data_IF_228984294352
#
_entry.id   IF_228984294352
#
_cell.length_a   1.000
_cell.length_b   1.000
_cell.length_c   1.000
_cell.angle_alpha   90.00
_cell.angle_beta   90.00
_cell.angle_gamma   90.00
#
_symmetry.space_group_name_H-M   'P 1'
#
loop_
_entity.id
_entity.type
_entity.pdbx_description
1 polymer ?
#
# COMPACT_ATOMS: atom_id res chain seq x y z
N UNK A 1 -11.06 40.44 22.10
CA UNK A 1 -10.71 39.34 21.56
C UNK A 1 -10.20 38.48 21.31
N UNK A 2 -9.54 37.35 22.17
CA UNK A 2 -8.15 36.89 22.08
C UNK A 2 -8.91 34.98 21.88
N UNK A 3 -8.37 35.04 20.56
CA UNK A 3 -8.60 33.64 19.95
C UNK A 3 -8.10 32.45 20.82
N UNK A 4 -8.80 31.87 21.32
CA UNK A 4 -8.26 30.55 22.34
C UNK A 4 -7.73 29.33 20.71
N UNK A 5 -6.83 29.51 21.18
CA UNK A 5 -5.96 28.34 20.36
C UNK A 5 -6.86 26.64 21.15
N UNK A 6 -7.43 26.43 20.09
CA UNK A 6 -8.03 24.96 20.75
C UNK A 6 -6.90 23.64 19.83
N UNK A 7 -6.51 23.13 20.58
CA UNK A 7 -5.72 21.85 19.51
C UNK A 7 -5.97 20.71 20.27
N UNK A 8 -5.41 19.23 19.36
CA UNK A 8 -6.31 18.04 20.02
C UNK A 8 -4.81 16.98 20.07
N UNK A 9 -3.50 17.90 20.38
CA UNK A 9 -2.15 17.09 20.93
C UNK A 9 -1.96 17.01 21.92
N UNK A 10 -2.14 15.81 22.17
CA UNK A 10 -1.59 14.86 23.64
C UNK A 10 -0.43 14.82 23.93
N UNK A 11 0.41 14.31 24.99
CA UNK A 11 1.75 13.88 25.50
C UNK A 11 1.82 12.26 24.31
N UNK A 12 2.90 12.71 24.01
CA UNK A 12 3.66 11.51 23.41
C UNK A 12 2.73 11.17 21.58
N UNK A 13 2.06 12.39 20.94
CA UNK A 13 1.59 12.34 20.17
C UNK A 13 2.58 12.27 18.91
N UNK A 14 3.65 12.97 18.45
CA UNK A 14 4.65 12.96 18.34
C UNK A 14 5.49 11.52 18.38
N UNK A 15 4.93 10.71 18.89
CA UNK A 15 5.49 9.14 18.99
C UNK A 15 4.36 8.35 18.08
N UNK A 16 3.69 9.42 17.41
CA UNK A 16 2.71 8.28 16.70
C UNK A 16 2.37 8.40 15.32
N UNK A 17 3.64 9.13 14.39
CA UNK A 17 3.54 9.79 13.33
C UNK A 17 4.18 9.00 12.17
N UNK A 18 3.69 8.59 11.82
CA UNK A 18 4.68 7.97 10.36
C UNK A 18 5.54 8.88 9.29
N UNK A 19 6.51 8.35 9.54
CA UNK A 19 7.25 9.27 8.44
C UNK A 19 7.99 8.34 7.59
N UNK A 20 8.82 9.08 6.53
CA UNK A 20 9.40 8.69 5.17
C UNK A 20 9.04 8.28 4.03
N UNK A 21 9.45 8.25 2.92
CA UNK A 21 9.14 7.82 1.84
C UNK A 21 8.14 6.44 1.35
N UNK A 22 8.25 5.80 2.36
CA UNK A 22 8.03 4.51 2.20
C UNK A 22 8.83 2.96 1.64
N UNK A 23 8.81 1.70 1.36
CA UNK A 23 9.82 1.32 0.96
C UNK A 23 8.83 -0.12 0.63
N UNK A 24 8.78 -0.29 -0.15
CA UNK A 24 7.92 -1.86 -1.23
C UNK A 24 8.82 -2.95 -1.03
N UNK A 25 8.34 -3.55 -0.89
CA UNK A 25 8.86 -5.62 -1.20
C UNK A 25 7.93 -6.05 -2.04
N UNK A 26 8.27 -7.25 -2.58
CA UNK A 26 7.14 -8.23 -3.63
C UNK A 26 7.51 -9.70 -2.54
N UNK A 27 6.11 -10.06 -2.63
CA UNK A 27 6.47 -11.86 -2.13
C UNK A 27 6.72 -11.66 -0.69
N UNK A 28 5.56 -10.72 -0.26
CA UNK A 28 6.03 -10.67 1.54
C UNK A 28 5.45 -11.96 2.08
N UNK A 29 6.36 -12.62 3.22
CA UNK A 29 5.98 -13.88 3.39
C UNK A 29 5.72 -13.58 5.17
N UNK A 30 6.18 -12.54 5.75
CA UNK A 30 6.04 -12.29 7.36
C UNK A 30 6.86 -10.73 8.17
N UNK A 31 6.46 -10.51 8.68
CA UNK A 31 7.23 -9.17 9.59
C UNK A 31 8.55 -9.06 9.84
N UNK A 32 9.72 -10.87 10.17
CA UNK A 32 10.70 -10.70 9.84
C UNK A 32 11.38 -11.19 8.48
N UNK A 33 10.48 -11.70 7.25
CA UNK A 33 11.20 -12.19 6.04
C UNK A 33 9.76 -11.16 5.05
N UNK A 34 10.53 -9.59 4.74
CA UNK A 34 9.48 -8.98 4.32
C UNK A 34 9.18 -9.30 2.65
N UNK A 35 10.43 -9.80 2.26
CA UNK A 35 10.30 -10.40 1.00
C UNK A 35 11.56 -9.72 0.02
N UNK A 36 11.50 -9.26 -1.22
CA UNK A 36 12.11 -9.21 -1.51
C UNK A 36 11.93 -7.19 -2.21
N UNK A 37 12.96 -6.57 -2.08
CA UNK A 37 12.72 -5.16 -2.32
C UNK A 37 12.69 -5.30 -3.78
N UNK A 38 11.49 -4.02 -4.16
CA UNK A 38 11.22 -3.85 -5.52
C UNK A 38 11.76 -2.72 -6.07
N UNK A 39 12.92 -1.46 -5.28
CA UNK A 39 13.94 -0.87 -5.62
C UNK A 39 13.80 0.65 -5.74
N UNK A 40 14.05 1.46 -5.95
CA UNK A 40 13.89 2.90 -5.15
C UNK A 40 12.64 3.43 -6.13
N UNK A 41 12.07 4.53 -4.96
CA UNK A 41 10.52 5.23 -5.54
C UNK A 41 10.84 6.95 -5.77
N UNK A 42 10.28 6.89 -6.26
CA UNK A 42 10.20 9.01 -6.42
C UNK A 42 8.95 9.41 -6.47
N UNK A 43 8.16 10.41 -5.82
CA UNK A 43 7.38 11.19 -5.54
C UNK A 43 6.56 10.79 -4.65
N UNK A 44 6.81 9.65 -3.90
CA UNK A 44 6.05 9.31 -2.59
C UNK A 44 5.46 7.76 -3.12
N UNK A 45 5.11 7.40 -2.14
CA UNK A 45 4.35 6.25 -1.84
C UNK A 45 2.63 6.20 -1.25
N UNK A 46 1.71 5.78 -1.91
CA UNK A 46 0.52 5.56 -1.34
C UNK A 46 -0.08 4.78 -1.03
N UNK A 47 -0.85 4.30 -0.03
CA UNK A 47 -1.77 3.01 0.53
C UNK A 47 -3.27 3.73 0.61
N UNK A 48 -4.25 2.76 0.02
CA UNK A 48 -5.66 3.21 0.00
C UNK A 48 -6.51 2.09 0.20
N UNK A 49 -7.57 2.15 0.75
CA UNK A 49 -8.46 1.23 1.10
C UNK A 49 -9.94 1.92 0.24
N UNK A 50 -10.52 1.85 -0.64
CA UNK A 50 -11.27 2.28 -1.62
C UNK A 50 -12.46 1.17 -1.28
N UNK A 51 -13.49 1.93 0.50
CA UNK A 51 -14.54 0.84 0.59
C UNK A 51 -16.31 1.89 0.10
N UNK A 52 -16.73 0.85 -0.49
CA UNK A 52 -18.11 1.21 -1.02
C UNK A 52 -19.34 1.12 0.02
N UNK A 53 -20.16 1.55 0.59
CA UNK A 53 -20.69 1.54 1.50
C UNK A 53 -22.60 1.90 0.67
N UNK A 54 -23.17 0.12 0.96
CA UNK A 54 -25.05 0.39 0.03
C UNK A 54 -25.64 1.11 1.43
N UNK A 55 -26.42 1.87 1.84
CA UNK A 55 -27.64 2.69 2.78
C UNK A 55 -28.91 2.01 2.47
N UNK A 56 -29.06 1.32 2.89
CA UNK A 56 -30.71 0.45 3.03
C UNK A 56 -31.91 1.73 2.81
N UNK A 57 -32.31 1.00 1.59
CA UNK A 57 -33.64 2.07 1.07
C UNK A 57 -34.82 1.79 2.06
N UNK A 58 -35.21 2.62 2.77
CA UNK A 58 -36.66 2.22 3.87
C UNK A 58 -37.77 3.08 3.25
N UNK A 59 -38.65 3.12 3.15
CA UNK A 59 -39.89 3.77 3.29
C UNK A 59 -40.14 4.32 4.34
N UNK A 60 -40.37 5.73 4.52
CA UNK A 60 -41.15 6.47 5.48
C UNK A 60 -39.83 6.96 6.39
N UNK A 61 -38.92 6.57 6.59
CA UNK A 61 -37.87 7.37 6.92
C UNK A 61 -37.07 8.60 6.69
N UNK A 62 -37.61 9.23 7.36
CA UNK A 62 -36.39 10.70 6.86
C UNK A 62 -34.73 10.96 6.69
N UNK A 63 -34.21 9.89 6.48
CA UNK A 63 -32.53 9.57 6.52
C UNK A 63 -32.18 8.52 6.90
N UNK A 64 -30.92 8.17 7.11
CA UNK A 64 -29.82 7.42 7.12
C UNK A 64 -30.24 6.59 8.77
N UNK A 65 -30.88 5.35 8.62
CA UNK A 65 -30.82 5.09 9.99
C UNK A 65 -29.28 4.30 10.37
N UNK A 66 -29.31 3.99 11.64
CA UNK A 66 -28.05 3.26 12.56
C UNK A 66 -28.32 2.19 12.22
N UNK A 67 -27.59 1.13 11.92
CA UNK A 67 -27.16 -0.50 11.34
C UNK A 67 -27.69 -0.63 9.97
N UNK A 68 -28.30 0.75 9.33
CA UNK A 68 -28.96 0.24 7.92
C UNK A 68 -27.53 0.15 6.73
N UNK A 69 -26.69 -0.07 7.02
CA UNK A 69 -25.55 0.22 6.14
C UNK A 69 -24.38 -1.23 6.24
N UNK A 70 -24.15 -1.50 5.14
CA UNK A 70 -23.44 -2.54 4.93
C UNK A 70 -22.07 -2.04 4.07
N UNK A 71 -21.48 -2.85 3.59
CA UNK A 71 -20.24 -3.20 2.74
C UNK A 71 -20.53 -3.50 1.30
N UNK A 72 -20.22 -2.69 0.41
CA UNK A 72 -20.40 -3.63 -0.76
C UNK A 72 -18.79 -3.68 -1.52
N UNK A 73 -18.27 -2.90 -1.59
CA UNK A 73 -16.85 -3.47 -2.18
C UNK A 73 -15.85 -2.69 -1.01
N UNK A 74 -14.59 -3.30 -1.00
CA UNK A 74 -13.61 -3.30 -0.67
C UNK A 74 -12.05 -3.29 -1.34
N UNK A 75 -11.61 -2.34 -1.99
CA UNK A 75 -10.45 -2.57 -2.51
C UNK A 75 -9.37 -1.69 -2.39
N UNK A 76 -8.45 -2.48 -1.62
CA UNK A 76 -7.29 -2.16 -1.24
C UNK A 76 -6.01 -1.74 -2.63
N UNK A 77 -5.67 -0.67 -2.33
CA UNK A 77 -4.38 -0.14 -3.53
C UNK A 77 -2.81 0.18 -2.87
N UNK A 78 -1.76 0.14 -3.94
CA UNK A 78 -1.28 0.61 -3.74
C UNK A 78 -0.48 1.79 -5.02
N UNK A 79 0.45 2.87 -4.59
CA UNK A 79 0.38 3.89 -5.76
C UNK A 79 1.87 4.26 -5.72
N UNK A 80 2.45 4.05 -6.51
CA UNK A 80 4.64 4.93 -6.64
C UNK A 80 4.94 4.39 -7.72
N UNK A 81 6.04 5.67 -7.93
CA UNK A 81 6.92 5.20 -9.16
C UNK A 81 8.01 5.04 -8.88
N UNK A 82 8.37 4.24 -9.80
CA UNK A 82 9.48 3.07 -10.13
C UNK A 82 11.03 3.83 -10.37
N UNK A 83 11.64 3.43 -10.45
CA UNK A 83 13.00 4.58 -11.02
C UNK A 83 13.52 3.62 -11.73
N UNK A 84 13.97 2.70 -11.14
CA UNK A 84 14.78 1.57 -11.40
C UNK A 84 14.32 0.76 -12.71
N UNK A 85 14.51 0.68 -13.87
CA UNK A 85 14.15 0.03 -15.36
C UNK A 85 14.72 -1.16 -15.19
N UNK A 86 14.79 -2.00 -14.02
CA UNK A 86 14.85 -3.86 -14.60
C UNK A 86 13.98 -4.80 -15.24
N UNK A 87 14.38 -5.47 -15.59
CA UNK A 87 13.44 -6.76 -16.45
C UNK A 87 12.21 -7.01 -15.29
N UNK A 88 13.04 -7.12 -13.68
CA UNK A 88 12.13 -7.46 -13.31
C UNK A 88 10.79 -6.65 -12.61
N UNK A 89 11.30 -5.31 -12.53
CA UNK A 89 10.47 -4.31 -12.85
C UNK A 89 9.37 -3.63 -13.96
N UNK A 90 9.70 -4.04 -14.94
CA UNK A 90 9.14 -4.26 -16.18
C UNK A 90 8.36 -5.23 -15.89
N UNK A 91 8.52 -6.24 -15.42
CA UNK A 91 7.83 -7.48 -15.48
C UNK A 91 6.44 -7.30 -14.42
N UNK A 92 7.25 -6.64 -13.29
CA UNK A 92 6.29 -6.46 -12.15
C UNK A 92 4.76 -4.90 -12.88
N UNK A 93 5.57 -4.21 -13.92
CA UNK A 93 4.66 -3.11 -14.02
C UNK A 93 3.73 -3.41 -15.06
N UNK A 94 4.59 -4.25 -16.03
CA UNK A 94 3.84 -4.60 -17.28
C UNK A 94 3.10 -6.36 -17.26
N UNK A 95 2.22 -6.85 -16.27
CA UNK A 95 1.70 -8.57 -16.21
C UNK A 95 1.57 -8.62 -17.47
N UNK A 96 2.35 -10.40 -17.80
CA UNK A 96 2.16 -11.23 -18.51
C UNK A 96 3.48 -10.68 -19.64
N UNK A 97 4.54 -10.02 -19.44
CA UNK A 97 5.52 -10.28 -19.89
C UNK A 97 6.40 -11.25 -20.23
N UNK A 98 7.39 -11.46 -21.25
CA UNK A 98 7.95 -12.70 -21.30
C UNK A 98 9.29 -11.92 -21.70
N UNK A 99 10.45 -12.36 -21.38
CA UNK A 99 11.51 -11.60 -21.54
C UNK A 99 12.44 -12.88 -22.21
N UNK A 100 13.16 -12.57 -23.24
CA UNK A 100 13.82 -13.12 -24.31
C UNK A 100 15.29 -12.36 -24.15
N UNK A 101 16.06 -12.84 -23.42
CA UNK A 101 18.35 -12.62 -23.28
C UNK A 101 18.74 -13.55 -24.57
N UNK A 102 18.52 -14.07 -25.84
CA UNK A 102 18.83 -14.75 -26.65
C UNK A 102 18.89 -14.30 -28.13
N UNK A 103 18.03 -13.74 -28.68
CA UNK A 103 17.61 -13.09 -29.74
C UNK A 103 18.51 -12.57 -30.44
N UNK A 104 18.51 -11.22 -29.48
CA UNK A 104 19.19 -9.89 -29.40
C UNK A 104 20.55 -9.80 -28.75
N UNK A 105 21.89 -9.76 -29.30
CA UNK A 105 23.01 -9.63 -28.41
C UNK A 105 22.99 -8.13 -27.83
N UNK A 106 23.18 -8.61 -26.10
CA UNK A 106 23.38 -7.24 -25.73
C UNK A 106 21.76 -6.61 -25.12
N UNK A 107 20.67 -7.07 -25.57
CA UNK A 107 19.17 -6.65 -24.99
C UNK A 107 18.46 -7.66 -24.84
N UNK A 108 17.99 -7.58 -23.37
CA UNK A 108 16.73 -8.15 -23.22
C UNK A 108 15.51 -7.79 -23.41
N UNK A 109 15.00 -9.01 -24.71
CA UNK A 109 13.86 -8.18 -25.40
C UNK A 109 12.17 -9.07 -24.44
N UNK A 110 11.70 -7.96 -23.95
CA UNK A 110 10.64 -7.89 -23.35
C UNK A 110 8.65 -8.04 -24.44
N UNK A 111 8.34 -8.84 -24.57
CA UNK A 111 7.10 -8.86 -25.52
C UNK A 111 5.50 -9.39 -24.63
N UNK A 112 4.97 -8.48 -24.54
CA UNK A 112 3.40 -8.91 -24.50
C UNK A 112 3.45 -10.69 -24.69
N UNK A 113 2.42 -11.13 -23.65
CA UNK A 113 1.45 -12.26 -23.72
C UNK A 113 0.01 -11.48 -24.07
N UNK A 114 -0.79 -12.65 -24.39
CA UNK A 114 -2.34 -11.90 -23.94
C UNK A 114 -3.05 -13.03 -22.95
N UNK A 115 -2.18 -13.27 -22.18
CA UNK A 115 -2.56 -14.10 -20.78
C UNK A 115 -1.31 -13.58 -19.71
N UNK A 116 -2.57 -13.10 -18.74
CA UNK A 116 -1.88 -12.93 -17.18
C UNK A 116 -2.04 -14.28 -16.21
N UNK A 117 -0.52 -14.80 -16.37
CA UNK A 117 -0.56 -16.00 -15.43
C UNK A 117 -0.71 -15.31 -14.19
N UNK A 118 -1.45 -16.82 -13.25
CA UNK A 118 -1.09 -16.23 -11.78
C UNK A 118 -0.05 -15.83 -10.82
N UNK A 119 1.13 -16.01 -11.91
CA UNK A 119 3.08 -15.58 -11.12
C UNK A 119 2.66 -14.30 -11.28
N UNK A 120 2.09 -13.48 -12.01
CA UNK A 120 2.02 -11.64 -11.95
C UNK A 120 1.27 -11.26 -10.80
N UNK A 121 0.30 -12.31 -9.82
CA UNK A 121 -0.34 -11.59 -8.83
C UNK A 121 0.89 -11.67 -7.54
N UNK A 122 1.18 -10.60 -7.14
CA UNK A 122 2.32 -10.55 -5.57
C UNK A 122 1.45 -10.46 -4.04
N UNK A 123 1.98 -10.70 -3.58
CA UNK A 123 1.54 -9.92 -2.00
C UNK A 123 2.95 -8.49 -1.85
N UNK A 124 1.96 -8.15 -1.74
CA UNK A 124 2.74 -6.22 -1.63
C UNK A 124 3.17 -5.74 -0.06
N UNK A 125 4.12 -5.38 0.35
CA UNK A 125 4.11 -4.60 1.43
C UNK A 125 4.44 -3.43 1.30
N UNK A 126 3.63 -2.29 1.98
CA UNK A 126 4.74 -0.89 2.07
C UNK A 126 5.04 -0.76 3.46
N UNK A 127 6.38 -0.43 3.38
CA UNK A 127 6.66 -0.24 4.67
C UNK A 127 7.37 1.36 5.32
N UNK A 128 6.35 1.92 6.17
CA UNK A 128 6.68 3.28 6.89
C UNK A 128 7.20 3.39 8.12
N UNK A 129 7.92 4.59 8.54
CA UNK A 129 9.14 4.10 10.10
C UNK A 129 7.85 5.00 10.81
N UNK A 130 7.49 4.41 12.12
CA UNK A 130 7.02 5.02 13.05
C UNK A 130 7.48 5.93 14.24
N UNK A 131 7.78 7.16 13.87
CA UNK A 131 8.41 7.93 15.01
C UNK A 131 8.48 7.16 16.57
N UNK A 132 8.78 7.16 17.28
CA UNK A 132 9.35 6.44 18.49
C UNK A 132 8.88 5.01 18.95
N UNK A 133 9.01 3.95 17.85
CA UNK A 133 9.19 2.84 17.26
C UNK A 133 10.02 1.98 16.87
N UNK A 134 10.98 1.27 17.41
CA UNK A 134 11.78 0.55 16.33
C UNK A 134 11.52 -0.17 15.18
N UNK A 135 10.17 -0.38 15.25
CA UNK A 135 9.18 -1.32 14.28
C UNK A 135 8.49 -0.55 13.42
N UNK A 136 8.39 -0.63 12.07
CA UNK A 136 7.22 0.08 11.46
C UNK A 136 6.79 -0.41 11.46
N UNK A 137 5.45 0.22 10.43
CA UNK A 137 4.00 0.15 10.09
C UNK A 137 4.33 -0.91 8.88
N UNK A 138 3.82 -1.63 8.68
CA UNK A 138 3.66 -2.93 7.35
C UNK A 138 1.66 -2.52 6.76
N UNK A 139 1.72 -2.03 5.95
CA UNK A 139 0.72 -2.39 4.82
C UNK A 139 0.96 -3.41 3.86
N UNK A 140 0.15 -4.47 4.24
CA UNK A 140 0.41 -5.85 3.35
C UNK A 140 -1.21 -5.84 2.01
N UNK A 141 -0.81 -5.75 0.59
CA UNK A 141 -1.81 -6.05 0.19
C UNK A 141 -1.88 -7.41 -0.74
N UNK A 142 -2.42 -8.23 -0.93
CA UNK A 142 -2.71 -9.77 -0.97
C UNK A 142 -3.12 -9.81 -2.31
N UNK A 143 -2.56 -10.54 -3.56
CA UNK A 143 -2.30 -10.90 -4.71
C UNK A 143 -2.70 -8.96 -5.30
N UNK A 144 -1.52 -8.90 -4.94
CA UNK A 144 -1.82 -7.77 -5.67
C UNK A 144 -1.30 -7.29 -7.46
N UNK A 145 -2.04 -6.55 -8.38
CA UNK A 145 -1.63 -6.74 -9.79
C UNK A 145 -1.94 -5.07 -9.92
N UNK A 146 -0.73 -5.15 -11.10
CA UNK A 146 -0.90 -3.78 -11.87
C UNK A 146 -2.08 -3.69 -12.52
N UNK A 147 -2.84 -2.70 -12.52
CA UNK A 147 -4.05 -1.90 -13.51
C UNK A 147 -3.78 -0.55 -14.05
N UNK A 148 -3.25 -0.17 -13.52
CA UNK A 148 -2.62 1.06 -14.14
C UNK A 148 -2.25 1.12 -15.64
N UNK A 149 -2.66 2.37 -16.25
CA UNK A 149 -1.83 2.12 -17.46
C UNK A 149 -0.07 2.84 -17.30
N UNK A 150 0.66 2.01 -17.59
CA UNK A 150 2.05 2.41 -17.65
C UNK A 150 2.00 3.41 -19.06
N UNK A 151 3.02 5.45 -18.21
CA UNK A 151 3.18 5.90 -18.72
C UNK A 151 4.62 6.09 -18.23
N UNK A 152 5.78 6.26 -19.68
CA UNK A 152 6.91 6.50 -19.65
C UNK A 152 7.24 7.47 -19.88
N UNK A 153 7.54 8.74 -18.97
CA UNK A 153 7.44 10.38 -19.59
C UNK A 153 9.26 10.57 -19.73
N UNK A 154 9.53 10.39 -21.28
CA UNK A 154 11.00 10.96 -21.32
C UNK A 154 11.32 12.22 -20.92
N UNK A 155 11.53 12.95 -20.53
CA UNK A 155 11.69 14.31 -20.20
C UNK A 155 12.71 15.03 -20.72
N UNK A 156 12.92 16.30 -20.81
CA UNK A 156 14.30 16.86 -20.94
C UNK A 156 15.32 16.63 -20.18
N UNK A 157 15.27 15.54 -19.07
CA UNK A 157 16.85 15.97 -18.28
C UNK A 157 16.69 16.11 -17.06
N UNK A 158 15.28 17.10 -16.47
CA UNK A 158 14.78 17.59 -14.98
C UNK A 158 13.62 16.58 -14.77
N UNK A 159 14.04 16.09 -13.29
CA UNK A 159 13.48 15.07 -12.98
C UNK A 159 14.19 13.43 -12.84
N UNK A 160 13.62 12.60 -12.43
CA UNK A 160 13.96 11.00 -12.85
C UNK A 160 12.54 10.48 -13.46
N UNK A 161 12.85 9.96 -14.58
CA UNK A 161 11.73 9.12 -15.02
C UNK A 161 11.63 7.95 -14.22
N UNK A 162 10.47 7.30 -14.16
CA UNK A 162 9.51 6.34 -13.67
C UNK A 162 8.89 5.46 -14.07
N UNK A 163 8.39 4.32 -13.64
CA UNK A 163 7.13 4.17 -14.17
C UNK A 163 6.39 3.73 -12.87
N UNK A 164 5.13 4.91 -12.94
CA UNK A 164 3.77 4.91 -12.30
C UNK A 164 3.60 3.53 -12.13
N UNK A 165 2.95 3.04 -11.01
CA UNK A 165 2.51 1.99 -11.19
C UNK A 165 1.28 1.83 -9.81
N UNK A 166 -0.15 1.74 -10.15
CA UNK A 166 -0.87 1.33 -9.03
C UNK A 166 -1.50 -0.22 -8.96
N UNK A 167 -0.95 -0.58 -8.04
CA UNK A 167 -0.97 -1.90 -7.57
C UNK A 167 -2.47 -2.10 -7.19
N UNK A 168 -3.17 -3.04 -7.14
CA UNK A 168 -4.77 -3.62 -6.84
C UNK A 168 -5.10 -4.98 -6.29
N UNK A 169 -5.02 -5.39 -5.20
CA UNK A 169 -5.28 -6.51 -4.49
C UNK A 169 -6.40 -7.10 -4.60
N UNK A 170 -6.21 -8.26 -4.85
CA UNK A 170 -7.22 -9.03 -5.21
C UNK A 170 -8.31 -10.17 -4.46
N UNK A 171 -8.94 -10.59 -4.21
CA UNK A 171 -9.67 -11.52 -3.41
C UNK A 171 -9.06 -13.24 -3.86
N UNK A 172 -8.82 -13.92 -3.11
CA UNK A 172 -8.50 -15.38 -3.58
C UNK A 172 -9.77 -15.82 -3.37
N UNK A 173 -9.50 -16.73 -5.05
CA UNK A 173 -11.11 -17.75 -5.10
C UNK A 173 -11.09 -19.01 -3.93
N UNK A 174 -9.98 -19.22 -3.30
CA UNK A 174 -10.15 -19.69 -1.79
C UNK A 174 -10.76 -19.22 -0.83
N UNK A 175 -10.88 -17.78 -0.52
CA UNK A 175 -10.89 -17.27 0.37
C UNK A 175 -12.08 -15.45 -0.07
N UNK A 176 -13.36 -15.69 -0.80
CA UNK A 176 -13.66 -14.72 -1.89
C UNK A 176 -14.33 -13.79 -0.95
N UNK A 177 -14.52 -13.69 0.29
CA UNK A 177 -14.94 -12.76 1.19
C UNK A 177 -14.56 -12.04 2.40
N UNK A 178 -12.92 -12.62 2.43
CA UNK A 178 -11.49 -12.19 2.85
C UNK A 178 -11.01 -11.08 2.50
N UNK A 179 -11.38 -9.81 2.82
CA UNK A 179 -10.27 -8.35 2.41
C UNK A 179 -9.10 -8.86 2.14
N UNK A 180 -8.20 -8.48 1.36
CA UNK A 180 -7.35 -8.81 0.17
C UNK A 180 -5.99 -8.03 1.51
N UNK A 181 -6.13 -7.57 2.36
CA UNK A 181 -4.93 -6.64 2.86
C UNK A 181 -4.64 -6.62 4.73
N UNK A 182 -3.90 -6.18 5.15
CA UNK A 182 -3.27 -6.83 6.57
C UNK A 182 -2.41 -5.06 6.52
N UNK A 183 -2.59 -4.94 8.22
CA UNK A 183 -2.16 -4.14 8.89
C UNK A 183 -1.59 -4.33 9.77
N UNK A 184 -0.13 -3.92 9.80
CA UNK A 184 0.89 -4.51 10.75
C UNK A 184 1.60 -3.17 11.46
N UNK A 185 1.06 -3.04 12.68
CA UNK A 185 1.24 -1.62 13.37
C UNK A 185 1.54 -2.41 14.79
N UNK A 186 2.87 -1.22 15.16
CA UNK A 186 3.55 -1.79 15.91
C UNK A 186 2.77 -1.55 17.37
N UNK A 187 3.05 -2.74 18.05
CA UNK A 187 2.50 -2.22 19.85
C UNK A 187 3.46 -1.50 20.65
N UNK A 188 3.06 -0.32 21.67
CA UNK A 188 3.85 0.30 21.88
C UNK A 188 4.36 -0.49 23.15
N UNK A 189 5.60 -0.70 23.59
CA UNK A 189 5.70 -1.42 24.75
C UNK A 189 5.02 -0.01 25.82
N UNK A 190 4.19 -1.34 26.51
CA UNK A 190 3.45 -0.69 28.05
C UNK A 190 4.20 -0.53 28.76
N UNK A 191 4.26 1.10 28.96
CA UNK A 191 4.92 2.07 30.28
C UNK A 191 4.74 1.92 30.94
N UNK A 192 4.92 1.15 32.09
CA UNK A 192 3.95 1.08 33.46
C UNK A 192 3.20 2.32 33.85
N UNK A 193 1.88 2.11 34.35
CA UNK A 193 1.05 3.04 34.56
C UNK A 193 2.09 4.33 35.64
N UNK A 194 2.81 4.66 36.05
CA UNK A 194 2.64 5.84 36.65
C UNK A 194 1.51 5.64 38.05
N UNK A 195 1.57 5.27 39.30
CA UNK A 195 0.45 5.57 40.10
C UNK A 195 0.69 6.73 40.78
N UNK A 196 -0.27 7.47 40.08
CA UNK A 196 -0.62 9.02 40.53
C UNK A 196 -0.41 8.71 42.21
N UNK A 197 0.37 10.16 42.73
CA UNK A 197 0.58 10.27 43.60
C UNK A 197 -0.94 10.13 44.73
N UNK A 198 -0.87 9.44 45.81
CA UNK A 198 -2.08 9.57 47.00
C UNK A 198 -1.83 11.33 47.42
N UNK A 199 -2.83 11.14 47.36
CA UNK A 199 -3.31 12.62 47.47
C UNK A 199 -3.12 12.19 49.63
N UNK A 200 -2.64 12.91 50.35
CA UNK A 200 -2.95 12.95 52.01
C UNK A 200 -4.14 14.31 51.81
#
# INVERSE_FOLDING_TARGET
MSWKLINGVREGTTKNFVIGPGVMYKNFKNVKELGEMVGATTGGTKVGFDREYYDADLDGVLGKIVNGKWLLKDEPHVELTLVEFTKENLQLALPGMTVDSTTEEGYDVLTPSNEIPDSSYHDIALIGMVSGSDLPIIFVIRNALVVSSIEVDLKDGKGTVGLKCKFIGHYSESAPTTPPYSIYLPQKKKTAALKAPATA
#
